data_IF_435098458284
#
_entry.id   IF_435098458284
#
_cell.length_a   1.000
_cell.length_b   1.000
_cell.length_c   1.000
_cell.angle_alpha   90.00
_cell.angle_beta   90.00
_cell.angle_gamma   90.00
#
_symmetry.space_group_name_H-M   'P 1'
#
loop_
_entity.id
_entity.type
_entity.pdbx_description
1 polymer ?
#
# COMPACT_ATOMS: atom_id res chain seq x y z
N UNK A 1 -15.09 -5.53 8.50
CA UNK A 1 -14.08 -6.05 7.27
C UNK A 1 -12.65 -5.86 7.47
N UNK A 2 -11.71 -7.06 7.80
CA UNK A 2 -10.33 -6.65 8.51
C UNK A 2 -9.41 -6.99 7.41
N UNK A 3 -8.51 -5.76 7.66
CA UNK A 3 -7.19 -5.75 6.92
C UNK A 3 -7.15 -7.24 5.64
N UNK A 4 -6.57 -8.27 6.55
CA UNK A 4 -6.11 -9.40 6.40
C UNK A 4 -7.63 -9.47 4.91
N UNK A 5 -8.61 -9.28 5.02
CA UNK A 5 -9.88 -9.35 4.34
C UNK A 5 -9.50 -8.74 2.71
N UNK A 6 -8.87 -7.25 3.36
CA UNK A 6 -9.13 -6.28 2.40
C UNK A 6 -8.16 -6.62 1.44
N UNK A 7 -7.08 -6.86 1.74
CA UNK A 7 -5.65 -7.20 1.31
C UNK A 7 -6.06 -8.63 0.26
N UNK A 8 -6.96 -9.59 0.67
CA UNK A 8 -6.80 -10.53 -0.52
C UNK A 8 -7.84 -10.18 -1.21
N UNK A 9 -9.28 -9.56 -0.88
CA UNK A 9 -10.28 -8.95 -1.93
C UNK A 9 -9.00 -8.04 -2.72
N UNK A 10 -8.58 -7.07 -2.63
CA UNK A 10 -7.95 -6.32 -3.58
C UNK A 10 -7.05 -7.28 -4.44
N UNK A 11 -6.17 -8.20 -3.90
CA UNK A 11 -5.17 -9.20 -4.77
C UNK A 11 -5.93 -9.78 -5.86
N UNK A 12 -6.99 -10.36 -5.48
CA UNK A 12 -7.93 -11.31 -6.39
C UNK A 12 -9.03 -10.47 -6.93
N UNK A 13 -8.56 -8.82 -7.01
CA UNK A 13 -9.58 -8.27 -8.28
C UNK A 13 -8.31 -7.20 -8.57
N UNK A 14 -7.01 -7.40 -8.75
CA UNK A 14 -5.68 -6.58 -9.03
C UNK A 14 -6.12 -5.44 -9.26
N UNK A 15 -6.89 -4.97 -7.58
CA UNK A 15 -6.76 -3.36 -6.98
C UNK A 15 -5.67 -2.86 -6.32
N UNK A 16 -4.24 -2.15 -6.43
CA UNK A 16 -3.39 -1.73 -5.63
C UNK A 16 -4.51 -0.94 -4.57
N UNK A 17 -4.04 -1.35 -3.19
CA UNK A 17 -4.67 -0.37 -2.60
C UNK A 17 -3.72 0.72 -1.77
N UNK A 18 -4.13 1.63 -1.98
CA UNK A 18 -3.64 3.23 -0.88
C UNK A 18 -4.13 3.09 0.23
N UNK A 19 -3.36 3.35 1.42
CA UNK A 19 -3.69 3.74 2.71
C UNK A 19 -2.63 4.13 3.54
N UNK A 20 -3.49 4.85 4.70
CA UNK A 20 -2.36 5.32 5.82
C UNK A 20 -2.21 4.51 6.88
N UNK A 21 -2.72 3.04 6.72
CA UNK A 21 -2.96 2.66 7.57
C UNK A 21 -1.56 2.02 8.11
N UNK A 22 -0.58 1.90 9.36
CA UNK A 22 0.39 1.48 9.74
C UNK A 22 0.86 0.78 10.63
N UNK A 23 -1.14 0.22 11.24
CA UNK A 23 -0.94 -1.07 12.05
C UNK A 23 -0.35 -2.22 11.95
N UNK A 24 0.63 -2.63 12.89
CA UNK A 24 1.32 -3.77 12.60
C UNK A 24 0.96 -5.01 14.14
N UNK A 25 -0.43 -4.62 14.65
CA UNK A 25 -0.57 -5.19 15.91
C UNK A 25 -1.79 -6.58 15.19
N UNK A 26 -1.31 -7.53 16.11
CA UNK A 26 -2.71 -8.35 15.86
C UNK A 26 -2.31 -9.35 14.22
N UNK A 27 -3.08 -10.41 14.51
CA UNK A 27 -2.80 -11.43 13.29
C UNK A 27 -3.51 -10.78 12.44
N UNK A 28 -4.87 -10.18 12.25
CA UNK A 28 -5.28 -9.87 11.02
C UNK A 28 -5.24 -8.34 10.57
N UNK A 29 -3.87 -7.77 11.16
CA UNK A 29 -2.89 -6.14 10.65
C UNK A 29 -2.87 -6.73 9.39
N UNK A 30 -2.60 -5.13 8.57
CA UNK A 30 -1.90 -5.52 6.79
C UNK A 30 -1.08 -5.93 7.19
N UNK A 31 0.04 -5.50 8.19
CA UNK A 31 1.73 -6.20 7.96
C UNK A 31 1.63 -7.34 8.48
N UNK A 32 1.24 -7.89 9.34
CA UNK A 32 0.50 -9.71 9.56
C UNK A 32 0.16 -10.40 8.08
N UNK A 33 -1.14 -9.34 7.77
CA UNK A 33 -0.59 -10.41 6.48
C UNK A 33 0.11 -10.15 5.17
N UNK A 34 0.75 -9.04 5.28
CA UNK A 34 1.64 -8.79 3.94
C UNK A 34 2.71 -10.00 4.34
N UNK A 35 3.54 -9.66 5.40
CA UNK A 35 4.49 -10.90 6.01
C UNK A 35 4.28 -12.36 5.59
N UNK A 36 2.97 -12.50 5.77
CA UNK A 36 1.95 -14.00 6.13
C UNK A 36 1.90 -14.73 4.60
N UNK A 37 1.30 -13.77 4.12
CA UNK A 37 0.01 -14.37 2.76
C UNK A 37 1.21 -13.68 0.92
N UNK A 38 1.97 -12.48 1.29
CA UNK A 38 2.66 -11.99 0.47
C UNK A 38 3.35 -12.98 -0.59
N UNK A 39 3.53 -12.91 -2.23
CA UNK A 39 3.47 -13.53 -2.71
C UNK A 39 4.86 -13.07 -3.80
N UNK A 40 5.35 -14.06 -4.44
CA UNK A 40 6.38 -12.98 -5.99
C UNK A 40 5.54 -11.82 -6.89
N UNK A 41 4.03 -12.76 -7.02
CA UNK A 41 3.04 -12.35 -7.84
C UNK A 41 2.25 -11.08 -7.29
N UNK A 42 2.12 -10.93 -5.82
CA UNK A 42 1.57 -10.18 -5.40
C UNK A 42 1.54 -8.36 -5.41
N UNK A 43 0.38 -7.70 -6.05
CA UNK A 43 0.59 -6.27 -6.03
C UNK A 43 0.57 -5.48 -4.68
N UNK A 44 1.69 -4.78 -4.67
CA UNK A 44 2.26 -3.96 -3.36
C UNK A 44 1.22 -3.15 -2.68
N UNK A 45 1.14 -2.41 -1.57
CA UNK A 45 0.45 -1.69 -0.75
C UNK A 45 0.98 -0.89 -0.81
N UNK A 46 0.40 0.33 -0.96
CA UNK A 46 0.93 1.72 -1.06
C UNK A 46 0.62 2.55 0.04
N UNK A 47 1.69 2.89 1.10
CA UNK A 47 1.65 3.50 2.31
C UNK A 47 2.00 4.60 2.12
N UNK A 48 0.74 5.80 2.36
CA UNK A 48 1.19 7.26 2.69
C UNK A 48 2.07 7.28 4.19
N UNK A 49 3.47 7.69 3.78
CA UNK A 49 4.37 8.08 4.92
C UNK A 49 3.47 9.00 5.82
N UNK A 50 3.46 10.05 5.94
CA UNK A 50 2.72 11.10 6.19
C UNK A 50 1.66 11.50 5.96
N UNK A 51 0.30 10.99 6.51
CA UNK A 51 -0.89 11.17 5.96
C UNK A 51 -1.34 12.94 6.37
N UNK A 52 -0.76 13.54 7.64
CA UNK A 52 -0.92 14.57 7.78
C UNK A 52 -0.75 15.60 6.77
N UNK A 53 0.84 15.13 6.72
CA UNK A 53 1.30 16.31 5.73
C UNK A 53 0.71 16.31 4.96
N UNK A 54 -0.45 15.49 3.96
CA UNK A 54 -0.71 15.35 3.11
C UNK A 54 -2.05 16.72 3.07
N UNK A 55 -2.24 16.75 4.45
CA UNK A 55 -3.59 17.66 4.53
C UNK A 55 -3.25 19.09 4.77
N UNK A 56 -1.87 19.10 5.04
CA UNK A 56 -1.29 20.34 5.60
C UNK A 56 -0.42 21.14 4.31
N UNK A 57 -0.08 20.46 3.39
CA UNK A 57 1.13 20.51 2.26
C UNK A 57 0.68 20.07 1.58
N UNK A 58 0.54 20.66 0.44
CA UNK A 58 -0.27 20.70 -0.74
C UNK A 58 1.50 20.31 -1.83
N UNK A 59 2.31 21.05 -1.64
CA UNK A 59 3.54 20.08 -2.53
C UNK A 59 3.93 18.73 -1.55
N UNK A 60 3.70 18.65 -0.72
CA UNK A 60 3.54 17.00 -0.31
C UNK A 60 2.31 16.03 -0.98
N UNK A 61 1.40 16.58 -0.70
CA UNK A 61 0.27 15.52 -1.61
C UNK A 61 0.63 15.46 -2.92
N UNK A 62 1.02 16.83 -3.52
CA UNK A 62 1.71 16.21 -5.08
C UNK A 62 2.66 15.59 -5.08
N UNK A 63 3.25 15.46 -4.43
CA UNK A 63 4.68 14.44 -4.50
C UNK A 63 3.91 13.13 -4.53
N UNK A 64 3.15 13.01 -3.38
CA UNK A 64 2.54 11.84 -2.93
C UNK A 64 1.93 11.12 -4.49
N UNK A 65 1.01 12.13 -4.83
CA UNK A 65 0.55 11.76 -6.01
C UNK A 65 1.27 10.95 -7.50
N UNK A 66 2.35 12.07 -7.68
CA UNK A 66 3.08 11.45 -8.72
C UNK A 66 3.83 10.42 -7.99
N UNK A 67 4.35 10.23 -6.84
CA UNK A 67 4.98 8.78 -6.56
C UNK A 67 4.48 7.81 -6.69
N UNK A 68 2.65 7.82 -6.40
CA UNK A 68 1.89 6.61 -6.30
C UNK A 68 1.61 6.91 -8.19
N UNK A 69 1.56 7.46 -8.95
CA UNK A 69 1.08 7.48 -10.36
C UNK A 69 2.75 6.56 -10.98
N UNK A 70 4.30 7.00 -10.44
CA UNK A 70 5.12 6.10 -11.12
C UNK A 70 5.35 4.71 -10.98
N UNK A 71 4.66 4.37 -9.40
CA UNK A 71 4.79 2.77 -9.09
C UNK A 71 3.74 2.26 -10.07
N UNK A 72 2.16 3.02 -10.34
CA UNK A 72 1.57 2.55 -10.70
C UNK A 72 1.92 2.07 -12.39
N UNK A 73 2.66 2.63 -12.95
CA UNK A 73 3.18 2.86 -14.33
C UNK A 73 3.90 1.43 -14.39
N UNK A 74 4.64 1.53 -13.39
CA UNK A 74 5.77 0.39 -13.17
C UNK A 74 5.43 -1.18 -12.35
N UNK A 75 4.08 -0.98 -12.34
CA UNK A 75 3.99 -2.28 -10.97
C UNK A 75 4.16 -3.91 -11.36
N UNK A 76 4.49 -4.05 -12.41
CA UNK A 76 4.71 -5.35 -12.48
C UNK A 76 6.37 -5.06 -11.83
N UNK A 77 7.00 -4.33 -11.77
CA UNK A 77 8.49 -4.28 -11.43
C UNK A 77 8.40 -4.41 -10.16
N UNK A 78 7.39 -4.05 -9.34
CA UNK A 78 7.30 -4.24 -7.97
C UNK A 78 6.41 -5.43 -6.72
N UNK A 79 6.05 -6.03 -7.86
CA UNK A 79 5.48 -7.60 -7.70
C UNK A 79 6.26 -7.79 -6.63
N UNK A 80 5.49 -8.49 -5.39
CA UNK A 80 6.44 -9.18 -4.68
C UNK A 80 7.06 -8.35 -3.76
N UNK A 81 7.34 -7.06 -4.01
CA UNK A 81 8.04 -6.51 -2.71
C UNK A 81 6.92 -6.17 -1.31
N UNK A 82 5.53 -6.37 -1.30
CA UNK A 82 5.17 -6.26 -0.03
C UNK A 82 4.36 -4.75 -0.10
N UNK A 83 5.40 -3.79 0.13
CA UNK A 83 4.56 -2.49 1.18
C UNK A 83 5.52 -1.62 0.11
N UNK A 84 5.27 -0.30 -0.55
CA UNK A 84 6.08 0.49 -0.87
C UNK A 84 5.44 2.20 -0.33
N UNK A 85 6.33 2.93 0.38
CA UNK A 85 5.80 4.16 0.93
C UNK A 85 5.80 5.27 -0.21
N UNK A 86 4.94 6.09 -0.33
CA UNK A 86 4.75 7.53 -1.21
C UNK A 86 4.28 8.86 -0.01
N UNK A 87 5.46 9.38 -0.48
CA UNK A 87 6.71 9.08 -0.69
C UNK A 87 6.88 9.37 0.92
#
# INVERSE_FOLDING_TARGET
MSDHDLWQLCQQREIVLLTANRNDEGPDSLEATIRTLNTPSSLPVLIIADPELVLASRDYAERVAVQALEYLLELDHFRGVGRLFVP
#
